data_IF_847217149417
#
_entry.id   IF_847217149417
#
_cell.length_a   1.000
_cell.length_b   1.000
_cell.length_c   1.000
_cell.angle_alpha   90.00
_cell.angle_beta   90.00
_cell.angle_gamma   90.00
#
_symmetry.space_group_name_H-M   'P 1'
#
loop_
_entity.id
_entity.type
_entity.pdbx_description
1 polymer ?
#
# COMPACT_ATOMS: atom_id res chain seq x y z
N UNK A 1 -8.69 -26.74 -14.00
CA UNK A 1 -9.97 -27.03 -12.35
C UNK A 1 -10.33 -25.27 -12.04
N UNK A 2 -11.37 -25.71 -11.57
CA UNK A 2 -11.99 -24.48 -10.88
C UNK A 2 -11.58 -24.00 -9.89
N UNK A 3 -11.12 -22.81 -9.96
CA UNK A 3 -10.10 -21.84 -9.00
C UNK A 3 -10.40 -20.72 -9.15
N UNK A 4 -10.57 -19.66 -7.63
CA UNK A 4 -11.10 -18.15 -7.19
C UNK A 4 -9.79 -18.05 -6.72
N UNK A 5 -9.19 -17.19 -7.16
CA UNK A 5 -8.17 -16.32 -6.29
C UNK A 5 -9.02 -15.57 -5.56
N UNK A 6 -8.54 -15.27 -4.38
CA UNK A 6 -9.09 -14.40 -3.08
C UNK A 6 -7.71 -13.32 -2.41
N UNK A 7 -7.96 -12.23 -2.15
CA UNK A 7 -6.30 -11.11 -2.15
C UNK A 7 -7.49 -10.40 -1.30
N UNK A 8 -7.02 -10.40 0.20
CA UNK A 8 -8.20 -9.34 0.96
C UNK A 8 -6.64 -8.09 0.97
N UNK A 9 -7.42 -7.15 0.80
CA UNK A 9 -6.08 -6.18 0.48
C UNK A 9 -6.01 -5.14 1.57
N UNK A 10 -5.78 -6.37 2.95
CA UNK A 10 -5.26 -5.70 4.37
C UNK A 10 -4.90 -6.36 5.19
N UNK A 11 -4.08 -6.12 5.93
CA UNK A 11 -3.18 -6.89 6.66
C UNK A 11 -2.04 -6.05 7.43
N UNK A 12 -1.39 -6.67 8.21
CA UNK A 12 -0.51 -6.24 9.12
C UNK A 12 1.12 -6.63 9.06
N UNK A 13 2.04 -6.02 9.35
CA UNK A 13 3.56 -6.44 8.79
C UNK A 13 4.12 -7.33 9.97
N UNK A 14 3.07 -7.61 11.35
CA UNK A 14 3.02 -8.81 12.08
C UNK A 14 2.69 -10.23 11.46
N UNK A 15 2.93 -11.09 12.19
CA UNK A 15 2.57 -12.47 11.95
C UNK A 15 1.86 -13.34 12.58
N UNK A 16 1.48 -14.66 12.35
CA UNK A 16 1.18 -15.06 13.75
C UNK A 16 -0.15 -14.59 13.37
N UNK A 17 -0.92 -15.62 14.58
CA UNK A 17 -2.75 -15.57 14.82
C UNK A 17 -3.09 -14.76 15.43
N UNK A 18 -2.30 -14.64 16.70
CA UNK A 18 -2.22 -13.67 18.21
C UNK A 18 -2.26 -12.41 17.28
N UNK A 19 -1.83 -12.10 16.19
CA UNK A 19 -2.38 -10.94 15.56
C UNK A 19 -3.75 -10.44 14.56
N UNK A 20 -4.19 -11.37 14.62
CA UNK A 20 -5.83 -11.29 13.94
C UNK A 20 -6.88 -10.60 14.65
N UNK A 21 -7.14 -10.40 13.66
CA UNK A 21 -8.46 -8.91 14.37
C UNK A 21 -9.75 -9.86 13.50
N UNK A 22 -10.80 -9.40 14.20
CA UNK A 22 -11.89 -9.84 13.49
C UNK A 22 -12.41 -9.07 12.63
N UNK A 23 -12.30 -7.91 13.14
CA UNK A 23 -12.80 -6.43 12.17
C UNK A 23 -11.34 -6.35 10.64
N UNK A 24 -10.69 -6.79 10.46
CA UNK A 24 -9.18 -7.33 9.79
C UNK A 24 -10.47 -6.82 8.19
N UNK A 25 -11.47 -7.31 7.93
CA UNK A 25 -11.78 -7.37 6.56
C UNK A 25 -13.00 -6.70 6.34
N UNK A 26 -13.28 -5.90 7.53
CA UNK A 26 -14.17 -4.62 7.46
C UNK A 26 -14.09 -3.78 6.47
N UNK A 27 -15.14 -3.23 5.50
CA UNK A 27 -14.71 -2.35 4.68
C UNK A 27 -13.20 -2.28 3.47
N UNK A 28 -12.72 -3.22 3.77
CA UNK A 28 -11.28 -3.93 3.06
C UNK A 28 -12.13 -4.06 1.64
N UNK A 29 -11.25 -4.08 0.68
CA UNK A 29 -11.17 -4.67 -0.70
C UNK A 29 -10.83 -5.88 -0.60
N UNK A 30 -11.78 -7.06 -1.19
CA UNK A 30 -11.34 -8.49 -1.72
C UNK A 30 -11.34 -8.58 -2.78
N UNK A 31 -10.10 -8.90 -3.85
CA UNK A 31 -9.74 -9.30 -4.66
C UNK A 31 -10.48 -10.79 -4.91
N UNK A 32 -11.22 -10.85 -6.44
CA UNK A 32 -11.50 -12.15 -6.55
C UNK A 32 -11.28 -12.00 -8.26
N UNK A 33 -10.16 -13.40 -7.80
CA UNK A 33 -9.36 -13.71 -9.59
C UNK A 33 -9.87 -14.93 -10.09
N UNK A 34 -10.71 -15.08 -10.77
CA UNK A 34 -11.68 -16.78 -10.92
C UNK A 34 -10.70 -16.90 -12.02
N UNK A 35 -10.49 -18.20 -12.56
CA UNK A 35 -10.37 -18.80 -13.95
C UNK A 35 -11.43 -18.51 -15.08
N UNK A 36 -10.97 -18.83 -16.17
CA UNK A 36 -11.79 -18.69 -16.99
C UNK A 36 -12.98 -20.20 -16.98
N UNK A 37 -12.56 -21.09 -16.10
CA UNK A 37 -13.49 -22.16 -16.55
C UNK A 37 -14.37 -22.21 -15.28
N UNK A 38 -14.26 -21.11 -13.52
CA UNK A 38 -15.18 -20.72 -12.93
C UNK A 38 -16.23 -20.79 -13.51
N UNK A 39 -17.70 -21.08 -13.32
CA UNK A 39 -18.96 -20.72 -13.63
C UNK A 39 -19.95 -19.56 -12.76
N UNK A 40 -20.39 -19.09 -13.71
CA UNK A 40 -20.95 -17.48 -12.99
C UNK A 40 -21.34 -17.63 -11.64
N UNK A 41 -22.50 -18.76 -11.08
CA UNK A 41 -23.07 -18.78 -10.35
C UNK A 41 -22.37 -19.12 -8.60
N UNK A 42 -20.81 -20.05 -9.02
CA UNK A 42 -20.01 -20.09 -7.89
C UNK A 42 -19.44 -19.23 -7.91
N UNK A 43 -18.95 -17.88 -8.52
CA UNK A 43 -18.44 -16.62 -8.50
C UNK A 43 -19.36 -15.53 -7.89
N UNK A 44 -20.28 -15.62 -7.91
CA UNK A 44 -21.32 -15.00 -7.24
C UNK A 44 -21.69 -15.42 -5.77
N UNK A 45 -21.53 -16.67 -5.25
CA UNK A 45 -21.90 -17.41 -4.30
C UNK A 45 -20.34 -16.80 -3.33
N UNK A 46 -19.41 -16.73 -4.17
CA UNK A 46 -17.90 -16.66 -3.47
C UNK A 46 -18.35 -15.29 -3.07
N UNK A 47 -18.54 -14.39 -3.88
CA UNK A 47 -18.66 -12.81 -3.74
C UNK A 47 -19.95 -12.45 -2.50
N UNK A 48 -20.93 -12.75 -2.80
CA UNK A 48 -21.92 -13.15 -1.26
C UNK A 48 -21.30 -13.40 -0.34
N UNK A 49 -20.53 -14.37 -0.13
CA UNK A 49 -19.41 -14.89 1.32
C UNK A 49 -18.67 -13.97 1.37
N UNK A 50 -17.62 -13.37 0.62
CA UNK A 50 -16.79 -12.46 0.93
C UNK A 50 -17.46 -10.70 1.80
N UNK A 51 -18.78 -10.49 0.65
CA UNK A 51 -19.58 -9.56 1.48
C UNK A 51 -19.89 -9.53 2.80
N UNK A 52 -20.26 -10.75 2.97
CA UNK A 52 -21.10 -11.51 4.56
C UNK A 52 -20.22 -11.32 5.81
N UNK A 53 -18.52 -11.08 5.11
CA UNK A 53 -17.45 -10.94 5.99
C UNK A 53 -17.68 -9.37 6.21
N UNK A 54 -18.43 -8.15 5.88
CA UNK A 54 -17.71 -7.81 5.37
C UNK A 54 -16.84 -6.89 4.71
N UNK A 55 -16.57 -7.41 4.12
CA UNK A 55 -15.27 -6.78 2.93
C UNK A 55 -16.04 -6.59 1.60
N UNK A 56 -15.40 -5.67 0.57
CA UNK A 56 -15.81 -5.06 -0.42
C UNK A 56 -15.39 -6.15 -1.71
N UNK A 57 -16.46 -6.77 -2.32
CA UNK A 57 -15.69 -7.66 -3.24
C UNK A 57 -15.03 -7.00 -4.33
N UNK A 58 -14.08 -7.78 -5.06
CA UNK A 58 -13.94 -6.76 -6.45
C UNK A 58 -13.25 -7.81 -7.28
N UNK A 59 -13.95 -8.10 -8.53
CA UNK A 59 -13.66 -8.81 -9.55
C UNK A 59 -12.32 -8.26 -10.20
N UNK A 60 -11.20 -9.07 -10.22
CA UNK A 60 -9.94 -8.63 -11.45
C UNK A 60 -9.95 -9.88 -11.90
N UNK A 61 -9.18 -9.89 -13.39
CA UNK A 61 -8.17 -10.80 -13.89
C UNK A 61 -6.57 -10.95 -13.38
N UNK A 62 -6.02 -12.02 -13.30
CA UNK A 62 -4.62 -12.12 -12.71
C UNK A 62 -4.16 -11.04 -13.07
N UNK A 63 -3.93 -10.44 -14.54
CA UNK A 63 -2.93 -9.84 -15.03
C UNK A 63 -2.88 -8.40 -14.28
N UNK A 64 -4.14 -7.58 -14.46
CA UNK A 64 -4.70 -6.88 -13.67
C UNK A 64 -4.50 -6.84 -12.29
N UNK A 65 -4.84 -8.07 -11.53
CA UNK A 65 -4.62 -7.99 -10.14
C UNK A 65 -3.03 -8.09 -9.98
N UNK A 66 -1.95 -8.68 -10.60
CA UNK A 66 -0.56 -8.67 -10.66
C UNK A 66 -0.14 -7.40 -10.73
N UNK A 67 -0.65 -6.58 -11.87
CA UNK A 67 0.30 -5.39 -11.97
C UNK A 67 0.05 -4.14 -11.08
N UNK A 68 -1.71 -3.88 -10.69
CA UNK A 68 -2.22 -3.33 -9.42
C UNK A 68 -1.39 -3.42 -7.87
N UNK A 69 -1.14 -4.78 -7.61
CA UNK A 69 -0.71 -4.59 -6.51
C UNK A 69 1.13 -4.96 -6.40
N UNK A 70 2.11 -4.71 -7.67
CA UNK A 70 2.93 -4.55 -7.66
C UNK A 70 3.15 -3.02 -7.77
N UNK A 71 2.02 -2.38 -8.30
CA UNK A 71 2.58 -1.09 -8.46
C UNK A 71 2.39 -0.26 -6.93
N UNK A 72 0.78 -0.56 -6.25
CA UNK A 72 0.82 -0.31 -4.89
C UNK A 72 1.19 -0.69 -3.80
N UNK A 73 1.83 -1.83 -3.28
CA UNK A 73 2.41 -2.54 -2.21
C UNK A 73 3.84 -3.09 -2.66
N UNK A 74 3.87 -4.17 -3.70
CA UNK A 74 5.12 -4.68 -3.95
C UNK A 74 6.44 -3.34 -4.16
N UNK A 75 6.37 -2.56 -5.32
CA UNK A 75 7.38 -1.57 -5.62
C UNK A 75 7.27 -0.87 -4.12
N UNK A 76 6.55 -0.29 -3.35
CA UNK A 76 6.61 0.44 -2.41
C UNK A 76 7.28 -0.28 -1.30
N UNK A 77 7.31 -1.46 -1.19
CA UNK A 77 8.61 -2.15 -0.22
C UNK A 77 9.64 -2.43 -0.93
N UNK A 78 9.85 -2.60 -2.08
CA UNK A 78 11.24 -1.96 -2.75
C UNK A 78 11.83 -1.41 -2.32
N UNK A 79 11.14 -0.14 -2.75
CA UNK A 79 11.98 1.06 -2.51
C UNK A 79 11.99 1.79 -0.89
N UNK A 80 11.11 1.36 -0.14
CA UNK A 80 11.44 1.77 1.80
C UNK A 80 12.89 0.76 1.75
N UNK A 81 12.67 -0.55 1.35
CA UNK A 81 13.94 -1.43 1.78
C UNK A 81 15.23 -0.70 1.08
N UNK A 82 15.17 -0.17 -0.06
CA UNK A 82 16.29 0.50 -1.20
C UNK A 82 16.51 2.18 0.19
N UNK A 83 15.82 2.90 0.64
CA UNK A 83 15.81 4.04 0.96
C UNK A 83 16.69 3.71 2.20
N UNK A 84 16.06 2.79 3.18
CA UNK A 84 16.71 2.37 4.21
C UNK A 84 17.83 1.51 4.58
N UNK A 85 18.58 0.83 3.22
CA UNK A 85 20.03 0.60 2.67
C UNK A 85 20.92 1.33 2.34
N UNK A 86 20.31 2.60 1.24
CA UNK A 86 20.77 3.86 1.46
C UNK A 86 21.39 4.89 2.34
N UNK A 87 20.56 4.93 3.49
CA UNK A 87 20.85 5.73 4.74
C UNK A 87 21.50 5.16 5.27
N UNK A 88 21.88 3.44 5.22
CA UNK A 88 22.25 3.10 5.92
C UNK A 88 24.51 2.63 5.86
N UNK A 89 24.28 2.99 4.49
CA UNK A 89 25.63 2.66 3.51
C UNK A 89 26.55 4.07 3.86
N UNK A 90 25.50 5.30 3.90
CA UNK A 90 25.65 6.91 4.13
C UNK A 90 25.89 7.46 5.15
N UNK A 91 25.47 6.51 6.48
CA UNK A 91 25.19 7.02 8.07
C UNK A 91 27.55 6.68 8.31
N UNK A 92 27.99 7.33 8.81
CA UNK A 92 29.14 7.14 9.43
C UNK A 92 28.86 6.63 10.92
N UNK A 93 30.18 6.20 11.41
CA UNK A 93 30.48 5.78 12.58
C UNK A 93 29.60 6.13 13.62
N UNK A 94 29.76 7.26 13.80
CA UNK A 94 28.40 8.20 14.82
C UNK A 94 27.14 7.95 14.97
N UNK A 95 26.57 7.23 13.92
CA UNK A 95 24.79 6.89 13.77
C UNK A 95 24.25 8.06 13.33
N UNK A 96 24.76 9.78 13.06
CA UNK A 96 23.92 10.38 13.13
C UNK A 96 22.36 10.38 12.26
N UNK A 97 22.76 10.25 11.15
CA UNK A 97 21.46 9.65 10.31
C UNK A 97 20.05 8.91 11.23
N UNK A 98 20.76 7.80 11.45
CA UNK A 98 19.73 7.07 12.30
C UNK A 98 19.48 7.91 13.48
N UNK A 99 20.27 8.58 14.09
CA UNK A 99 20.15 9.29 15.65
C UNK A 99 18.83 10.31 15.35
N UNK A 100 19.29 10.94 14.48
CA UNK A 100 18.27 12.01 13.76
C UNK A 100 16.55 11.67 13.22
N UNK A 101 16.75 10.11 12.71
CA UNK A 101 15.64 10.09 11.76
C UNK A 101 14.43 10.38 12.65
N UNK A 102 13.56 11.12 11.90
CA UNK A 102 12.23 11.40 12.46
C UNK A 102 10.92 10.93 12.20
N UNK A 103 10.09 11.30 12.37
CA UNK A 103 8.71 10.52 11.74
C UNK A 103 8.42 10.91 10.44
N UNK A 104 8.76 11.72 9.11
CA UNK A 104 8.51 11.27 7.69
C UNK A 104 9.04 10.02 7.16
N UNK A 105 10.61 9.74 7.94
CA UNK A 105 11.57 8.63 7.60
C UNK A 105 11.11 7.57 7.90
N UNK A 106 10.86 7.57 9.54
CA UNK A 106 10.00 6.33 9.63
C UNK A 106 8.64 6.04 9.30
N UNK A 107 8.05 6.63 8.68
CA UNK A 107 6.81 5.95 8.56
C UNK A 107 6.94 5.91 7.02
N UNK A 108 7.63 6.59 6.33
CA UNK A 108 7.99 5.86 4.87
C UNK A 108 8.76 4.57 4.61
N UNK A 109 9.17 4.36 5.78
CA UNK A 109 10.05 3.02 5.95
C UNK A 109 9.59 1.80 6.94
N UNK A 110 8.52 2.12 7.24
CA UNK A 110 8.09 1.32 8.60
C UNK A 110 7.68 -0.31 7.52
N UNK A 111 7.12 -0.04 6.51
CA UNK A 111 6.91 -1.40 5.44
C UNK A 111 8.48 -2.52 5.20
N UNK A 112 9.58 -1.74 5.37
CA UNK A 112 10.83 -2.17 5.21
C UNK A 112 11.24 -3.58 6.53
N UNK A 113 10.39 -3.39 7.67
CA UNK A 113 10.53 -4.41 8.68
C UNK A 113 9.70 -5.41 8.38
N UNK A 114 9.10 -5.76 7.30
CA UNK A 114 8.39 -7.44 6.93
C UNK A 114 9.18 -8.32 6.69
N UNK A 115 9.11 -9.14 6.57
CA UNK A 115 9.60 -10.64 6.49
C UNK A 115 10.34 -10.85 5.40
N UNK A 116 11.79 -10.70 5.40
CA UNK A 116 12.80 -10.97 4.34
C UNK A 116 12.32 -12.18 2.96
N UNK A 117 12.29 -13.31 3.73
CA UNK A 117 11.46 -14.18 3.41
C UNK A 117 10.37 -14.43 1.92
N UNK A 118 9.43 -14.12 3.05
CA UNK A 118 7.90 -13.48 2.03
C UNK A 118 8.12 -12.36 1.31
N UNK A 119 9.09 -11.50 1.27
CA UNK A 119 9.18 -10.63 0.18
C UNK A 119 9.73 -10.75 -0.81
N UNK A 120 11.23 -11.91 -0.54
CA UNK A 120 11.79 -12.89 -1.79
C UNK A 120 10.99 -13.36 -2.49
N UNK A 121 10.06 -13.97 -1.73
CA UNK A 121 8.84 -14.76 -2.60
C UNK A 121 8.13 -14.12 -3.44
N UNK A 122 7.34 -12.93 -3.09
CA UNK A 122 6.79 -11.79 -3.42
C UNK A 122 7.26 -11.44 -4.72
N UNK A 123 8.70 -10.71 -4.05
CA UNK A 123 9.61 -10.87 -5.72
C UNK A 123 9.81 -11.24 -6.54
N UNK A 124 10.26 -12.59 -6.61
CA UNK A 124 10.05 -13.85 -7.41
C UNK A 124 8.68 -14.01 -8.30
N UNK A 125 7.82 -13.85 -7.70
CA UNK A 125 6.26 -14.23 -8.42
C UNK A 125 5.70 -13.72 -9.19
N UNK A 126 6.02 -12.09 -8.76
CA UNK A 126 5.88 -11.16 -9.55
C UNK A 126 6.56 -9.95 -9.94
N UNK A 127 7.71 -10.86 -10.62
CA UNK A 127 9.19 -10.04 -10.92
C UNK A 127 9.09 -9.01 -11.96
N UNK A 128 8.51 -9.41 -13.23
CA UNK A 128 8.11 -8.84 -14.90
C UNK A 128 7.38 -7.02 -14.30
N UNK A 129 6.22 -7.63 -13.35
CA UNK A 129 5.96 -5.97 -13.23
C UNK A 129 6.80 -5.25 -12.42
N UNK A 130 6.75 -5.79 -11.65
CA UNK A 130 7.80 -5.09 -10.08
C UNK A 130 8.80 -4.59 -11.28
N UNK A 131 9.44 -4.99 -12.00
CA UNK A 131 10.86 -4.39 -12.20
C UNK A 131 10.24 -3.42 -13.68
N UNK A 132 9.26 -3.70 -14.54
CA UNK A 132 8.62 -2.70 -15.16
C UNK A 132 8.70 -1.38 -14.30
N UNK A 133 7.54 -1.42 -12.78
CA UNK A 133 7.35 -0.56 -12.82
C UNK A 133 8.74 0.21 -11.62
N UNK A 134 9.85 -0.94 -11.39
CA UNK A 134 11.09 -0.38 -10.53
C UNK A 134 11.64 0.70 -11.93
N UNK A 135 11.81 0.39 -13.21
CA UNK A 135 12.12 1.03 -14.41
C UNK A 135 12.17 2.31 -14.75
N UNK A 136 10.27 2.33 -14.37
CA UNK A 136 9.61 3.35 -14.31
C UNK A 136 9.88 4.48 -13.38
N UNK A 137 10.02 4.25 -12.22
CA UNK A 137 10.42 4.96 -10.47
C UNK A 137 11.76 5.24 -10.90
N UNK A 138 12.79 4.44 -11.45
CA UNK A 138 13.79 4.85 -11.87
C UNK A 138 14.40 6.28 -12.77
N UNK A 139 13.25 5.86 -13.87
CA UNK A 139 13.46 7.53 -14.68
C UNK A 139 12.74 8.70 -14.30
N UNK A 140 11.68 8.60 -12.91
CA UNK A 140 10.89 9.91 -12.14
C UNK A 140 12.39 9.98 -11.73
N UNK A 141 13.04 9.27 -10.73
CA UNK A 141 13.72 10.15 -9.95
C UNK A 141 15.26 10.55 -11.01
N UNK A 142 15.07 10.47 -12.02
CA UNK A 142 16.18 10.54 -12.86
C UNK A 142 15.84 12.14 -13.08
N UNK A 143 14.87 11.97 -13.59
CA UNK A 143 14.27 13.57 -13.92
C UNK A 143 14.31 14.63 -13.05
N UNK A 144 14.06 14.12 -11.86
CA UNK A 144 13.51 14.89 -10.56
C UNK A 144 14.99 15.12 -10.69
N UNK A 145 15.94 14.18 -10.84
CA UNK A 145 17.36 14.77 -10.64
C UNK A 145 17.89 15.44 -10.76
N UNK A 146 17.65 15.50 -12.52
CA UNK A 146 18.00 16.83 -13.30
C UNK A 146 17.09 18.32 -13.32
N UNK A 147 16.14 17.93 -12.65
CA UNK A 147 15.57 19.45 -12.66
C UNK A 147 16.33 20.00 -10.94
N UNK A 148 16.50 19.13 -10.25
CA UNK A 148 17.39 19.54 -8.95
C UNK A 148 18.67 20.34 -9.07
N UNK A 149 19.63 19.64 -10.37
CA UNK A 149 20.78 19.93 -10.97
C UNK A 149 20.35 21.17 -11.82
N UNK A 150 19.60 21.65 -12.29
CA UNK A 150 19.57 22.43 -13.21
C UNK A 150 18.86 23.62 -12.44
N UNK A 151 18.11 23.66 -11.03
CA UNK A 151 17.42 24.55 -10.10
C UNK A 151 16.14 25.40 -10.52
N UNK A 152 15.40 24.14 -11.25
CA UNK A 152 14.19 24.47 -12.22
C UNK A 152 13.17 24.36 -10.88
N UNK A 153 13.07 25.88 -10.26
CA UNK A 153 12.38 25.83 -9.48
C UNK A 153 10.46 25.87 -9.38
N UNK A 154 10.46 25.92 -10.92
CA UNK A 154 9.29 25.49 -11.55
C UNK A 154 8.31 24.15 -11.56
N UNK A 155 9.62 23.46 -12.23
CA UNK A 155 9.32 21.98 -12.23
C UNK A 155 9.47 21.37 -10.87
N UNK A 156 10.23 21.60 -10.07
CA UNK A 156 10.21 21.04 -8.93
C UNK A 156 8.73 21.51 -8.12
N UNK A 157 8.45 22.39 -7.98
CA UNK A 157 7.07 22.89 -7.59
C UNK A 157 5.84 22.04 -8.18
N UNK A 158 5.98 21.89 -9.28
CA UNK A 158 5.01 21.26 -10.20
C UNK A 158 4.93 19.67 -10.01
N UNK A 159 6.20 19.32 -9.88
CA UNK A 159 6.60 17.39 -9.28
C UNK A 159 5.68 17.32 -7.93
N UNK A 160 5.65 18.38 -7.08
CA UNK A 160 5.42 18.16 -5.85
C UNK A 160 4.09 18.28 -5.38
N UNK A 161 3.30 19.52 -6.12
CA UNK A 161 1.95 19.96 -6.33
C UNK A 161 1.26 18.73 -6.80
N UNK A 162 1.68 18.22 -8.38
CA UNK A 162 1.17 17.20 -8.86
C UNK A 162 0.81 15.76 -7.90
N UNK A 163 1.81 15.35 -7.02
CA UNK A 163 1.57 14.01 -6.25
C UNK A 163 0.57 14.47 -4.92
N UNK A 164 0.73 15.75 -4.28
CA UNK A 164 -0.31 16.08 -3.68
C UNK A 164 -1.57 16.18 -4.09
N UNK A 165 -1.76 16.58 -5.29
CA UNK A 165 -3.15 16.46 -5.38
C UNK A 165 -4.05 15.05 -5.92
N UNK A 166 -2.65 14.31 -6.37
CA UNK A 166 -3.45 13.00 -6.42
C UNK A 166 -4.01 12.04 -4.95
N UNK A 167 -2.59 12.19 -4.48
CA UNK A 167 -2.55 11.57 -2.82
C UNK A 167 -3.58 12.29 -2.05
N UNK A 168 -4.31 13.41 -2.49
CA UNK A 168 -5.36 13.63 -1.82
C UNK A 168 -6.84 13.37 -1.93
N UNK A 169 -6.84 13.02 -3.16
CA UNK A 169 -8.19 12.19 -3.74
C UNK A 169 -7.86 11.05 -3.78
N UNK A 170 -6.91 10.64 -2.94
CA UNK A 170 -7.51 8.82 -2.19
C UNK A 170 -7.89 9.57 -1.06
N UNK A 171 -7.78 10.10 -0.38
CA UNK A 171 -8.09 10.47 1.19
C UNK A 171 -9.61 10.67 0.68
N UNK A 172 -10.55 11.30 -0.69
CA UNK A 172 -11.65 11.66 -0.52
C UNK A 172 -12.10 10.08 -1.48
N UNK A 173 -11.82 9.61 -1.83
CA UNK A 173 -12.38 7.92 -2.68
C UNK A 173 -12.17 7.08 -1.22
N UNK A 174 -11.48 7.10 -0.12
CA UNK A 174 -11.62 5.98 0.47
C UNK A 174 -12.63 6.12 1.45
N UNK A 175 -13.62 6.57 1.60
CA UNK A 175 -15.14 6.47 1.68
C UNK A 175 -15.85 5.46 0.95
N UNK A 176 -15.33 4.44 0.93
CA UNK A 176 -15.83 3.08 0.61
C UNK A 176 -17.56 3.30 0.64
N UNK A 177 -18.45 2.47 -0.25
CA UNK A 177 -20.23 3.00 -0.11
C UNK A 177 -20.92 3.23 1.13
N UNK A 178 -19.81 2.78 2.21
CA UNK A 178 -20.31 3.07 3.72
C UNK A 178 -19.69 3.42 4.28
N UNK A 179 -20.16 5.09 4.52
CA UNK A 179 -19.93 6.27 5.40
C UNK A 179 -20.18 5.81 6.93
N UNK A 180 -19.47 5.49 7.36
CA UNK A 180 -19.36 4.94 8.93
C UNK A 180 -19.38 7.04 9.25
N UNK A 181 -20.94 7.14 9.53
CA UNK A 181 -21.09 8.44 10.36
C UNK A 181 -20.81 8.03 11.75
N UNK A 182 -20.25 8.36 12.88
CA UNK A 182 -20.02 7.89 14.24
C UNK A 182 -20.35 9.84 14.67
N UNK A 183 -20.79 9.53 15.45
CA UNK A 183 -21.61 10.60 16.41
C UNK A 183 -21.01 10.23 18.06
N UNK A 184 -19.83 11.13 18.40
CA UNK A 184 -19.81 10.81 19.40
C UNK A 184 -19.84 12.55 20.12
N UNK A 185 -20.91 12.01 20.89
CA UNK A 185 -21.38 13.20 21.79
C UNK A 185 -20.51 12.62 23.57
N UNK A 186 -19.86 13.63 23.17
CA UNK A 186 -18.88 14.44 25.30
C UNK A 186 -19.47 15.34 25.76
N UNK A 187 -20.00 14.74 27.04
CA UNK A 187 -20.98 15.86 27.74
C UNK A 187 -19.48 15.98 28.84
N UNK A 188 -19.55 17.03 28.96
CA UNK A 188 -18.69 17.57 29.91
C UNK A 188 -19.24 18.71 30.53
N UNK A 189 -19.25 18.12 31.94
CA UNK A 189 -19.52 18.37 33.17
C UNK A 189 -18.82 20.06 33.12
N UNK A 190 -19.36 20.96 33.33
CA UNK A 190 -18.89 22.25 33.52
C UNK A 190 -18.75 22.50 35.13
N UNK A 191 -17.56 22.08 35.77
CA UNK A 191 -17.79 22.61 36.91
C UNK A 191 -16.90 24.17 36.73
N UNK A 192 -17.35 24.79 37.61
CA UNK A 192 -16.91 26.32 37.63
C UNK A 192 -15.51 26.25 38.71
N UNK A 193 -14.42 26.63 38.26
CA UNK A 193 -13.25 26.76 38.97
C UNK A 193 -13.23 27.69 39.92
#
# INVERSE_FOLDING_TARGET
GQFIGGHPMTGSERTGYINSRAKLLENAYYILSPTDSVPSAKLTEYRELVASLGAIPLILDCDRHDYATAAISHLPHVIAAALVNLVKISDNEDGLMKMIAAGGFKDITRIASSSAQMWQQICLTNTDNIASLLDAYIRELSDIRAELSDRDAGALYDFFDSARIYRDSFINASSGPIKAVYTITIDIADEPG
#
